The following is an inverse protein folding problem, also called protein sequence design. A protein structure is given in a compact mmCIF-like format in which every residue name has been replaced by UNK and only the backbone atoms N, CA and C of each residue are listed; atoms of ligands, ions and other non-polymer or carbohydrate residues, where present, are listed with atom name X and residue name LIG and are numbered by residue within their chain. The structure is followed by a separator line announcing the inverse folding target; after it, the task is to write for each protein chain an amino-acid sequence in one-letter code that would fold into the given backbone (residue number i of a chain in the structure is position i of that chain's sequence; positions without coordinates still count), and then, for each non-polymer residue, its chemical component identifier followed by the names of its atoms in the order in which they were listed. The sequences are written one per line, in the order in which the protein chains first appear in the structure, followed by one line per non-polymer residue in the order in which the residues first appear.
data_IF_325059174477
#
_entry.id   IF_325059174477
#
_cell.length_a   1.000
_cell.length_b   1.000
_cell.length_c   1.000
_cell.angle_alpha   90.00
_cell.angle_beta   90.00
_cell.angle_gamma   90.00
#
_symmetry.space_group_name_H-M   'P 1'
#
loop_
_entity.id
_entity.type
_entity.pdbx_description
1 polymer ?
#
# COMPACT_ATOMS: atom_id res chain seq x y z
N UNK A 1 -18.13 -13.00 -1.36
CA UNK A 1 -17.01 -11.83 -1.43
C UNK A 1 -15.30 -12.16 -0.72
N UNK A 2 -14.71 -11.81 -1.60
CA UNK A 2 -12.85 -12.52 -1.61
C UNK A 2 -12.91 -11.95 0.03
N UNK A 3 -12.23 -12.26 0.57
CA UNK A 3 -11.08 -12.02 1.86
C UNK A 3 -10.07 -10.79 1.53
N UNK A 4 -9.91 -9.98 2.16
CA UNK A 4 -8.88 -8.72 2.15
C UNK A 4 -7.78 -9.99 2.47
N UNK A 5 -6.70 -10.16 1.30
CA UNK A 5 -5.16 -10.91 1.70
C UNK A 5 -4.07 -9.52 1.98
N UNK A 6 -3.34 -9.89 3.22
CA UNK A 6 -2.46 -9.03 3.09
C UNK A 6 -1.04 -9.97 3.22
N UNK A 7 -0.06 -9.28 2.09
CA UNK A 7 1.21 -9.80 2.22
C UNK A 7 2.89 -8.74 2.02
N UNK A 8 3.52 -8.83 2.11
CA UNK A 8 4.89 -7.75 1.97
C UNK A 8 5.23 -7.76 0.83
N UNK A 9 6.12 -6.69 0.00
CA UNK A 9 5.70 -6.25 -1.17
C UNK A 9 7.52 -5.59 -1.01
N UNK A 10 8.40 -5.95 -1.78
CA UNK A 10 9.43 -5.09 -2.07
C UNK A 10 9.35 -3.56 -2.53
N UNK A 11 9.78 -2.47 -2.06
CA UNK A 11 9.76 -1.30 -3.03
C UNK A 11 11.12 -0.59 -2.74
N UNK A 12 11.39 0.25 -3.31
CA UNK A 12 12.56 1.37 -2.57
C UNK A 12 13.52 0.61 -1.77
N UNK A 13 14.15 0.19 -1.20
CA UNK A 13 15.36 -0.52 -0.83
C UNK A 13 14.05 -1.22 0.45
N UNK A 14 12.90 -1.16 0.98
CA UNK A 14 12.42 -1.81 2.04
C UNK A 14 10.73 -2.54 1.76
N UNK A 15 10.44 -3.27 2.04
CA UNK A 15 9.51 -4.00 2.29
C UNK A 15 7.83 -3.06 2.97
N UNK A 16 6.93 -2.81 1.79
CA UNK A 16 5.76 -2.59 2.50
C UNK A 16 4.76 -3.47 2.79
N UNK A 17 4.22 -3.70 3.87
CA UNK A 17 2.67 -4.77 4.34
C UNK A 17 1.29 -3.88 3.34
N UNK A 18 1.09 -5.08 2.80
CA UNK A 18 -0.25 -4.56 1.69
C UNK A 18 -1.15 -5.11 2.45
N UNK A 19 -2.40 -4.47 2.07
CA UNK A 19 -4.11 -5.14 2.24
C UNK A 19 -4.27 -4.69 0.77
N UNK A 20 -4.90 -6.33 0.09
CA UNK A 20 -5.58 -6.28 -1.22
C UNK A 20 -6.82 -6.98 -1.24
N UNK A 21 -7.54 -6.64 -2.43
CA UNK A 21 -8.39 -7.54 -2.75
C UNK A 21 -8.91 -6.92 -4.39
N UNK A 22 -9.53 -7.83 -4.87
CA UNK A 22 -9.76 -7.71 -6.20
C UNK A 22 -8.85 -7.80 -7.35
N UNK A 23 -9.68 -7.96 -8.39
CA UNK A 23 -8.51 -7.59 -9.94
C UNK A 23 -9.21 -6.71 -10.79
N UNK A 24 -8.18 -6.50 -11.63
CA UNK A 24 -8.51 -4.92 -12.34
C UNK A 24 -7.37 -3.99 -12.41
N UNK A 25 -7.91 -2.39 -12.71
CA UNK A 25 -7.01 -1.59 -12.60
C UNK A 25 -6.84 -1.09 -11.09
N UNK A 26 -5.85 -0.77 -11.24
CA UNK A 26 -5.30 -0.78 -9.28
C UNK A 26 -5.72 0.78 -8.79
N UNK A 27 -6.42 0.58 -7.42
CA UNK A 27 -6.99 1.56 -7.02
C UNK A 27 -5.89 1.86 -5.56
N UNK A 28 -4.42 2.95 -5.35
CA UNK A 28 -4.11 2.48 -4.03
C UNK A 28 -4.72 3.49 -3.51
N UNK A 29 -4.70 3.19 -1.77
CA UNK A 29 -5.30 4.05 -0.95
C UNK A 29 -4.77 4.03 0.29
N UNK A 30 -3.52 5.18 -0.11
CA UNK A 30 -2.61 5.88 0.82
C UNK A 30 -3.29 6.48 2.31
N UNK A 31 -3.40 5.57 3.46
CA UNK A 31 -3.50 6.51 5.10
C UNK A 31 -2.70 7.51 5.21
N UNK A 32 -3.31 8.35 6.43
CA UNK A 32 -2.46 9.94 6.64
C UNK A 32 -2.01 9.34 8.39
N UNK A 33 -1.82 10.26 9.28
CA UNK A 33 -1.07 9.69 10.46
C UNK A 33 -2.82 9.64 11.49
N UNK A 34 -2.58 9.28 12.59
CA UNK A 34 -1.91 7.72 13.11
C UNK A 34 -2.67 6.47 12.68
N UNK A 35 -2.77 6.50 11.32
CA UNK A 35 -3.87 5.73 10.65
C UNK A 35 -2.97 4.28 10.69
N UNK A 36 -3.54 3.11 9.59
CA UNK A 36 -2.89 1.70 9.27
C UNK A 36 -3.55 1.74 6.75
N UNK A 37 -3.01 0.40 7.00
CA UNK A 37 -3.93 0.31 6.09
C UNK A 37 -5.80 -0.12 6.47
N UNK A 38 -5.88 -0.46 7.55
CA UNK A 38 -6.80 -0.46 8.14
C UNK A 38 -7.82 0.45 7.84
N UNK A 39 -7.78 1.61 8.27
CA UNK A 39 -8.46 3.00 8.01
C UNK A 39 -9.88 2.65 6.69
N UNK A 40 -9.15 2.09 5.47
CA UNK A 40 -9.52 1.93 4.24
C UNK A 40 -10.61 0.16 4.21
N UNK A 41 -10.21 -0.35 5.54
CA UNK A 41 -11.44 -1.75 5.59
C UNK A 41 -12.70 -1.76 4.82
N UNK A 42 -12.97 -0.44 4.72
CA UNK A 42 -15.15 -0.36 3.87
C UNK A 42 -14.77 -0.12 2.49
N UNK A 43 -13.65 0.66 2.48
CA UNK A 43 -13.42 0.62 0.48
C UNK A 43 -13.01 -0.57 0.09
N UNK A 44 -11.79 -0.95 0.61
CA UNK A 44 -11.24 -2.07 -0.47
C UNK A 44 -12.35 -3.30 -0.50
N UNK A 45 -12.94 -3.34 0.22
CA UNK A 45 -14.07 -4.72 -0.37
C UNK A 45 -15.06 -3.83 -1.59
N UNK A 46 -15.52 -2.46 -1.20
CA UNK A 46 -16.55 -1.63 -2.17
C UNK A 46 -15.58 -1.87 -4.06
N UNK A 47 -14.31 -0.82 -3.18
CA UNK A 47 -13.88 -0.97 -4.41
C UNK A 47 -13.69 -1.67 -5.35
N UNK A 48 -13.08 -3.18 -5.00
CA UNK A 48 -12.49 -4.63 -4.89
C UNK A 48 -14.38 -5.01 -6.22
N UNK A 49 -15.30 -5.29 -5.45
CA UNK A 49 -16.61 -4.92 -5.65
C UNK A 49 -17.09 -4.35 -7.26
N UNK A 50 -16.66 -3.48 -7.22
CA UNK A 50 -16.74 -2.80 -8.36
C UNK A 50 -15.91 -2.69 -9.42
N UNK A 51 -14.69 -4.06 -9.72
CA UNK A 51 -14.23 -4.75 -10.68
C UNK A 51 -12.47 -4.00 -10.89
N UNK A 52 -12.18 -3.44 -9.58
CA UNK A 52 -10.76 -3.02 -9.61
C UNK A 52 -10.38 -3.82 -8.78
N UNK A 53 -8.92 -3.63 -8.79
CA UNK A 53 -7.76 -4.03 -7.73
C UNK A 53 -7.14 -3.11 -6.30
N UNK A 54 -7.96 -3.24 -5.50
CA UNK A 54 -8.29 -2.74 -4.70
C UNK A 54 -6.64 -2.50 -3.62
N UNK A 55 -5.89 -1.53 -3.26
CA UNK A 55 -4.37 -1.94 -2.85
C UNK A 55 -4.19 -0.78 -1.35
N UNK A 56 -4.56 -1.20 -0.25
CA UNK A 56 -3.81 -0.31 0.97
C UNK A 56 -2.67 -0.82 1.72
N UNK A 57 -1.11 -0.05 1.13
CA UNK A 57 -0.12 -0.03 2.02
C UNK A 57 -0.63 0.25 3.47
N UNK A 58 0.46 -0.05 4.50
CA UNK A 58 0.54 0.08 5.73
C UNK A 58 1.95 1.04 4.96
N UNK A 59 2.01 2.72 5.25
CA UNK A 59 3.27 3.32 4.68
C UNK A 59 4.26 3.46 5.42
N UNK A 60 5.49 3.47 4.54
CA UNK A 60 7.26 3.71 5.83
C UNK A 60 6.93 4.41 7.16
N UNK A 61 7.12 3.34 7.91
CA UNK A 61 7.00 3.28 9.46
C UNK A 61 6.19 3.31 10.25
N UNK A 62 4.89 2.73 8.91
CA UNK A 62 3.70 1.77 10.46
C UNK A 62 3.36 0.78 10.06
N UNK A 63 2.40 0.31 10.73
CA UNK A 63 1.63 -0.71 11.21
C UNK A 63 3.16 -1.85 11.09
N UNK A 64 2.81 -3.26 9.71
CA UNK A 64 3.77 -4.06 9.34
C UNK A 64 4.78 -3.94 8.53
N UNK A 65 4.60 -2.49 7.61
CA UNK A 65 5.70 -2.14 6.68
C UNK A 65 7.32 -1.79 7.54
N UNK A 66 8.18 -1.85 6.65
CA UNK A 66 9.88 -1.37 7.59
C UNK A 66 9.56 -0.41 8.01
N UNK A 67 10.23 0.01 8.90
CA UNK A 67 10.58 1.13 9.80
C UNK A 67 12.07 1.59 9.98
N UNK A 68 12.18 2.05 8.67
CA UNK A 68 14.29 2.91 8.61
C UNK A 68 14.57 3.28 9.70
N UNK A 69 15.62 3.28 10.70
CA UNK A 69 15.55 3.84 12.06
C UNK A 69 16.27 5.58 11.47
N UNK A 70 16.93 5.96 10.55
CA UNK A 70 17.22 7.03 9.74
C UNK A 70 16.28 8.30 9.70
N UNK A 71 15.75 8.80 10.49
CA UNK A 71 14.82 10.01 10.57
C UNK A 71 14.91 11.05 8.97
N UNK A 72 16.10 11.36 8.61
CA UNK A 72 15.86 11.42 7.05
C UNK A 72 15.11 10.68 6.17
N UNK A 73 14.74 9.38 6.37
CA UNK A 73 14.75 8.59 5.21
C UNK A 73 12.94 8.78 5.09
N UNK A 74 12.57 9.76 5.94
CA UNK A 74 11.02 9.79 6.21
C UNK A 74 10.13 11.26 5.25
N UNK A 75 11.49 11.62 4.26
CA UNK A 75 10.67 12.84 3.69
C UNK A 75 9.70 12.42 2.70
N UNK A 76 9.19 13.11 1.69
CA UNK A 76 8.27 12.91 0.97
C UNK A 76 8.71 12.50 -0.63
N UNK A 77 10.17 13.09 -0.47
CA UNK A 77 11.03 11.98 -2.02
C UNK A 77 10.69 10.60 -2.09
N UNK A 78 11.06 9.92 -0.61
CA UNK A 78 11.44 9.06 -0.46
C UNK A 78 9.82 8.18 -0.09
N UNK A 79 8.96 8.71 0.59
CA UNK A 79 7.55 8.17 0.31
C UNK A 79 6.38 8.25 -0.83
N UNK A 80 7.16 8.66 -1.48
CA UNK A 80 6.91 9.07 -3.10
C UNK A 80 7.48 7.78 -3.94
N UNK A 81 8.98 7.20 -3.65
CA UNK A 81 9.86 6.46 -4.54
C UNK A 81 8.88 5.09 -4.07
N UNK A 82 8.71 4.70 -2.80
CA UNK A 82 7.85 3.82 -2.41
C UNK A 82 6.84 3.37 -3.14
N UNK A 83 5.83 4.55 -3.18
CA UNK A 83 4.53 4.33 -3.99
C UNK A 83 4.98 3.89 -5.54
N UNK A 84 5.82 4.74 -6.14
CA UNK A 84 6.12 4.12 -7.65
C UNK A 84 6.64 3.09 -7.36
N UNK A 85 7.58 2.48 -6.56
CA UNK A 85 7.85 0.98 -6.79
C UNK A 85 6.80 -0.15 -6.20
N UNK A 86 6.32 0.29 -5.57
CA UNK A 86 4.81 0.03 -5.25
C UNK A 86 4.26 -0.49 -6.61
N UNK A 87 3.55 0.17 -7.37
CA UNK A 87 3.10 0.13 -8.89
C UNK A 87 3.38 -0.56 -9.46
N UNK A 88 5.06 -0.26 -9.56
CA UNK A 88 5.82 -1.21 -10.75
C UNK A 88 6.15 -3.18 -9.78
N UNK A 89 5.83 -2.79 -8.67
CA UNK A 89 6.22 -4.53 -8.06
C UNK A 89 5.11 -4.38 -7.94
N UNK A 90 3.97 -4.02 -8.45
CA UNK A 90 2.17 -5.09 -8.74
C UNK A 90 2.02 -5.00 -9.78
N UNK A 91 2.79 -4.86 -10.56
CA UNK A 91 3.06 -5.11 -12.49
C UNK A 91 2.08 -4.24 -13.21
N UNK A 92 2.29 -2.51 -12.70
CA UNK A 92 1.34 -1.58 -13.54
C UNK A 92 2.44 -0.93 -13.93
N UNK A 93 2.20 0.07 -14.68
CA UNK A 93 2.78 1.34 -15.43
C UNK A 93 2.48 2.38 -14.66
N UNK A 94 3.70 3.36 -14.45
CA UNK A 94 3.73 4.63 -13.31
C UNK A 94 3.58 5.36 -15.08
#
# INVERSE_FOLDING_TARGET
MSKINQRRVSTNGIELNIAEQGEGPLVLMLHGFPESWYSWRHQIPAVADAGFHAVAPDMRGYGKSDKPDDIATYNQVEVTNDIIGLISALGYET
#
